data_IF_873310188704
#
_entry.id   IF_873310188704
#
_cell.length_a   1.000
_cell.length_b   1.000
_cell.length_c   1.000
_cell.angle_alpha   90.00
_cell.angle_beta   90.00
_cell.angle_gamma   90.00
#
_symmetry.space_group_name_H-M   'P 1'
#
loop_
_entity.id
_entity.type
_entity.pdbx_description
1 polymer ?
#
# COMPACT_ATOMS: atom_id res chain seq x y z
N UNK A 1 -49.70 -4.54 1.44
CA UNK A 1 -48.44 -3.58 1.28
C UNK A 1 -47.47 -4.10 1.36
N UNK A 2 -46.68 -4.60 0.60
CA UNK A 2 -45.30 -5.47 0.91
C UNK A 2 -44.05 -4.68 1.07
N UNK A 3 -43.44 -4.98 2.35
CA UNK A 3 -42.49 -4.27 3.10
C UNK A 3 -40.93 -4.23 2.13
N UNK A 4 -40.81 -3.63 1.69
CA UNK A 4 -39.28 -3.67 1.31
C UNK A 4 -38.16 -4.09 2.36
N UNK A 5 -37.57 -5.36 2.08
CA UNK A 5 -36.38 -5.77 3.03
C UNK A 5 -35.32 -5.05 3.07
N UNK A 6 -34.61 -4.22 3.72
CA UNK A 6 -33.55 -3.76 4.05
C UNK A 6 -32.06 -4.18 3.21
N UNK A 7 -32.14 -3.72 2.10
CA UNK A 7 -30.66 -4.07 1.75
C UNK A 7 -29.37 -4.38 2.32
N UNK A 8 -28.96 -5.20 2.76
CA UNK A 8 -27.93 -5.13 3.47
C UNK A 8 -26.89 -4.10 2.77
N UNK A 9 -26.43 -3.78 3.00
CA UNK A 9 -24.93 -2.87 3.20
C UNK A 9 -23.89 -3.95 2.66
N UNK A 10 -23.84 -4.03 1.14
CA UNK A 10 -22.64 -5.27 0.73
C UNK A 10 -21.55 -4.83 1.05
N UNK A 11 -20.90 -4.91 2.50
CA UNK A 11 -19.55 -4.78 3.04
C UNK A 11 -18.82 -4.72 1.34
N UNK A 12 -18.32 -4.35 1.06
CA UNK A 12 -17.19 -4.74 0.00
C UNK A 12 -16.49 -6.04 0.62
N UNK A 13 -16.55 -6.76 -0.85
CA UNK A 13 -15.75 -8.46 -0.36
C UNK A 13 -14.67 -8.02 -0.03
N UNK A 14 -14.06 -7.88 1.28
CA UNK A 14 -12.90 -7.45 1.24
C UNK A 14 -12.06 -8.71 1.66
N UNK A 15 -11.08 -8.40 0.75
CA UNK A 15 -10.12 -9.52 0.11
C UNK A 15 -9.56 -10.62 1.27
N UNK A 16 -8.99 -11.76 1.57
CA UNK A 16 -8.36 -12.23 2.78
C UNK A 16 -7.24 -11.45 2.71
N UNK A 17 -6.24 -11.21 1.77
CA UNK A 17 -4.95 -10.57 1.61
C UNK A 17 -5.26 -9.34 0.48
N UNK A 18 -4.18 -8.49 0.82
CA UNK A 18 -3.70 -7.29 -0.65
C UNK A 18 -2.92 -7.63 -0.30
N UNK A 19 -1.71 -7.62 -1.16
CA UNK A 19 -0.40 -7.16 -2.05
C UNK A 19 -0.23 -5.68 -2.20
N UNK A 20 0.41 -4.96 -1.53
CA UNK A 20 0.90 -3.96 -2.12
C UNK A 20 2.15 -3.54 -2.47
N UNK A 21 2.78 -3.66 -3.60
CA UNK A 21 3.77 -4.14 -4.99
C UNK A 21 4.49 -2.87 -5.28
N UNK A 22 5.81 -2.24 -5.09
CA UNK A 22 6.63 -1.18 -5.91
C UNK A 22 7.30 -2.16 -6.41
N UNK A 23 7.04 -1.65 -8.12
CA UNK A 23 8.52 -1.96 -9.03
C UNK A 23 9.63 -1.66 -9.00
N UNK A 24 10.58 -1.84 -9.96
CA UNK A 24 11.72 -1.53 -9.91
C UNK A 24 12.05 -0.27 -10.90
N UNK A 25 13.22 0.28 -11.12
CA UNK A 25 13.65 1.27 -11.83
C UNK A 25 13.40 0.49 -13.50
N UNK A 26 12.85 1.92 -14.38
CA UNK A 26 12.21 1.37 -15.77
C UNK A 26 11.69 -0.17 -15.70
N UNK A 27 10.67 0.08 -15.10
CA UNK A 27 10.16 -0.90 -15.17
C UNK A 27 8.57 -0.68 -15.66
N UNK A 28 7.63 -0.80 -16.43
CA UNK A 28 6.50 -0.63 -16.57
C UNK A 28 5.82 -1.12 -16.17
N UNK A 29 4.69 0.15 -15.76
CA UNK A 29 3.23 -0.02 -14.83
C UNK A 29 2.72 -1.27 -14.05
N UNK A 30 2.59 -1.38 -13.63
CA UNK A 30 2.27 -2.92 -12.93
C UNK A 30 3.14 -3.09 -11.61
N UNK A 31 3.48 -4.44 -11.19
CA UNK A 31 4.17 -5.29 -10.32
C UNK A 31 5.99 -5.45 -10.66
N UNK A 32 5.79 -5.24 -11.61
CA UNK A 32 6.89 -5.88 -12.29
C UNK A 32 7.07 -7.00 -12.78
N UNK A 33 8.61 -7.36 -13.15
CA UNK A 33 8.18 -9.06 -13.40
C UNK A 33 9.19 -9.70 -11.94
N UNK A 34 9.59 -8.97 -11.05
CA UNK A 34 9.75 -9.91 -9.51
C UNK A 34 8.31 -10.15 -8.73
N UNK A 35 7.80 -8.60 -9.01
CA UNK A 35 6.50 -8.38 -8.30
C UNK A 35 5.34 -9.64 -8.80
N UNK A 36 5.13 -9.66 -10.43
CA UNK A 36 4.09 -10.75 -10.74
C UNK A 36 4.58 -12.24 -10.48
N UNK A 37 5.95 -12.21 -10.09
CA UNK A 37 6.44 -13.82 -10.26
C UNK A 37 5.64 -13.78 -8.61
N UNK A 38 6.21 -13.21 -7.69
CA UNK A 38 6.05 -12.70 -6.77
C UNK A 38 4.48 -13.34 -5.68
N UNK A 39 3.94 -12.35 -6.53
CA UNK A 39 1.86 -12.63 -6.49
C UNK A 39 1.39 -13.74 -6.53
N UNK A 40 2.09 -14.05 -7.95
CA UNK A 40 1.53 -15.63 -8.50
C UNK A 40 2.02 -16.43 -7.53
N UNK A 41 2.67 -17.16 -7.05
CA UNK A 41 3.59 -17.91 -5.94
C UNK A 41 2.67 -17.69 -4.87
N UNK A 42 2.14 -16.38 -3.97
CA UNK A 42 1.76 -15.69 -3.14
C UNK A 42 -0.47 -16.49 -3.61
N UNK A 43 -0.38 -16.18 -4.31
CA UNK A 43 -1.48 -16.60 -4.94
C UNK A 43 -1.88 -18.20 -4.57
N UNK A 44 -1.17 -19.30 -5.08
CA UNK A 44 -0.87 -20.43 -4.95
C UNK A 44 -1.24 -20.93 -3.23
N UNK A 45 0.09 -19.97 -2.83
CA UNK A 45 -0.05 -20.40 -1.42
C UNK A 45 -0.83 -20.19 -0.35
N UNK A 46 -1.49 -19.52 -0.75
CA UNK A 46 -2.82 -19.21 0.13
C UNK A 46 -4.49 -19.90 0.20
N UNK A 47 -4.23 -20.44 -1.63
CA UNK A 47 -5.91 -20.74 -1.78
C UNK A 47 -6.13 -21.39 -0.47
N UNK A 48 -7.47 -21.85 -0.31
CA UNK A 48 -8.58 -21.31 -1.21
C UNK A 48 -8.73 -19.74 -1.06
N UNK A 49 -8.04 -18.66 -0.31
CA UNK A 49 -8.18 -17.41 0.29
C UNK A 49 -8.65 -16.45 -0.98
N UNK A 50 -8.87 -15.37 -1.05
CA UNK A 50 -8.75 -14.05 -1.90
C UNK A 50 -7.51 -13.36 -1.65
N UNK A 51 -6.67 -13.10 -2.91
CA UNK A 51 -5.69 -12.03 -3.01
C UNK A 51 -5.87 -11.07 -3.90
N UNK A 52 -6.14 -9.64 -3.58
CA UNK A 52 -5.99 -8.52 -3.80
C UNK A 52 -4.69 -8.16 -4.32
N UNK A 53 -4.61 -7.29 -5.66
CA UNK A 53 -3.14 -6.93 -5.67
C UNK A 53 -3.21 -5.11 -6.18
N UNK A 54 -2.51 -4.56 -5.16
CA UNK A 54 -2.61 -3.44 -5.62
C UNK A 54 -0.87 -2.67 -6.06
N UNK A 55 -0.45 -2.91 -7.35
CA UNK A 55 0.49 -2.05 -8.04
C UNK A 55 0.91 -0.32 -7.64
N UNK A 56 2.10 -0.06 -6.81
CA UNK A 56 2.64 1.09 -6.39
C UNK A 56 2.37 2.00 -8.17
N UNK A 57 1.59 2.84 -7.84
CA UNK A 57 1.68 3.99 -8.90
C UNK A 57 2.30 4.92 -8.67
N UNK A 58 3.71 4.85 -9.56
CA UNK A 58 4.87 6.36 -9.46
C UNK A 58 5.59 5.80 -10.56
N UNK A 59 6.53 7.12 -10.70
CA UNK A 59 7.34 6.99 -12.04
C UNK A 59 8.27 5.69 -12.20
N UNK A 60 9.16 5.18 -11.28
CA UNK A 60 9.90 4.24 -11.07
C UNK A 60 10.79 4.37 -12.19
N UNK A 61 11.48 5.80 -12.19
CA UNK A 61 12.22 5.97 -13.28
C UNK A 61 13.75 6.04 -12.74
N UNK A 62 14.95 6.58 -12.94
CA UNK A 62 16.46 6.66 -12.68
C UNK A 62 16.40 7.97 -11.63
N UNK A 63 15.35 9.24 -11.69
CA UNK A 63 15.16 9.90 -10.72
C UNK A 63 14.83 9.47 -9.39
N UNK A 64 15.53 9.22 -8.61
CA UNK A 64 15.78 8.29 -7.33
C UNK A 64 14.36 9.27 -6.27
N UNK A 65 14.80 10.65 -6.19
CA UNK A 65 13.58 11.43 -5.40
C UNK A 65 12.29 11.47 -5.72
N UNK A 66 11.86 11.00 -6.98
CA UNK A 66 10.50 10.90 -7.23
C UNK A 66 10.05 9.61 -7.22
N UNK A 67 10.58 8.64 -6.37
CA UNK A 67 10.53 7.42 -5.32
C UNK A 67 9.69 8.33 -4.38
N UNK A 68 9.58 9.15 -3.66
CA UNK A 68 8.60 9.54 -2.33
C UNK A 68 7.49 9.35 -3.26
N UNK A 69 7.04 10.33 -4.43
CA UNK A 69 5.39 9.56 -4.96
C UNK A 69 4.76 7.93 -4.71
N UNK A 70 5.60 7.28 -4.83
CA UNK A 70 5.64 5.72 -4.57
C UNK A 70 4.99 5.74 -3.34
N UNK A 71 6.01 6.22 -2.08
CA UNK A 71 6.08 5.76 -0.80
C UNK A 71 4.33 6.67 -0.47
N UNK A 72 4.21 7.78 -0.74
CA UNK A 72 2.58 8.31 -0.48
C UNK A 72 1.37 7.50 -1.64
N UNK A 73 1.69 7.03 -2.62
CA UNK A 73 0.62 6.17 -3.09
C UNK A 73 0.25 5.25 -2.18
N UNK A 74 1.68 4.39 -1.93
CA UNK A 74 1.58 3.32 -1.03
C UNK A 74 0.92 2.99 0.38
N UNK A 75 0.98 4.59 0.66
CA UNK A 75 0.73 4.40 2.22
C UNK A 75 -0.91 5.13 2.28
N UNK A 76 -1.45 5.94 1.01
CA UNK A 76 -2.88 6.33 0.73
C UNK A 76 -3.78 5.12 0.69
N UNK A 77 -3.14 3.83 -0.09
CA UNK A 77 -3.64 2.70 -0.34
C UNK A 77 -3.45 1.97 1.19
N UNK A 78 -2.80 1.99 1.43
CA UNK A 78 -2.35 0.80 2.89
C UNK A 78 -3.97 1.85 3.67
N UNK A 79 -3.71 3.10 3.89
CA UNK A 79 -4.58 3.74 5.09
C UNK A 79 -6.13 3.70 4.33
N UNK A 80 -6.75 3.19 3.34
CA UNK A 80 -7.72 3.30 2.57
C UNK A 80 -8.46 1.72 2.83
N UNK A 81 -7.31 0.57 2.57
CA UNK A 81 -7.57 -0.65 3.03
C UNK A 81 -7.74 -0.88 4.06
N UNK A 82 -7.03 -0.22 5.08
CA UNK A 82 -7.62 -0.44 6.45
C UNK A 82 -8.79 0.34 7.11
N UNK A 83 -9.32 1.43 6.77
CA UNK A 83 -10.32 1.79 7.06
C UNK A 83 -11.65 0.83 6.56
N UNK A 84 -11.29 0.95 4.85
CA UNK A 84 -12.44 -0.06 4.04
C UNK A 84 -12.48 -1.55 5.00
N UNK A 85 -11.35 -2.29 4.75
CA UNK A 85 -11.24 -3.15 5.36
C UNK A 85 -10.37 -3.84 6.67
N UNK A 86 -10.76 -3.81 7.55
CA UNK A 86 -10.08 -3.90 8.65
C UNK A 86 -9.27 -5.28 8.89
N UNK A 87 -9.95 -6.08 8.28
CA UNK A 87 -9.57 -7.77 8.56
C UNK A 87 -8.50 -8.00 7.35
N UNK A 88 -8.53 -7.54 6.42
CA UNK A 88 -7.49 -7.89 5.49
C UNK A 88 -5.88 -7.41 5.79
N UNK A 89 -5.50 -9.24 5.38
CA UNK A 89 -4.04 -9.00 5.73
C UNK A 89 -2.61 -8.32 4.96
N UNK A 90 -2.36 -7.03 5.20
CA UNK A 90 -1.68 -6.80 4.10
C UNK A 90 -0.21 -7.19 3.85
N UNK A 91 0.06 -7.41 2.63
CA UNK A 91 1.57 -7.87 2.67
C UNK A 91 2.01 -6.99 1.50
N UNK A 92 3.38 -6.12 1.95
CA UNK A 92 4.08 -5.06 1.43
C UNK A 92 5.40 -5.58 0.60
N UNK A 93 5.74 -5.55 -0.33
CA UNK A 93 6.82 -5.61 -0.74
C UNK A 93 7.53 -4.26 -2.04
N UNK A 94 8.77 -4.84 -2.58
CA UNK A 94 9.14 -4.34 -3.47
C UNK A 94 10.41 -4.77 -4.00
N UNK A 95 11.06 -4.48 -5.45
CA UNK A 95 12.29 -4.27 -6.05
C UNK A 95 13.07 -3.41 -6.31
N UNK A 96 14.29 -3.53 -5.73
CA UNK A 96 15.30 -2.41 -6.23
C UNK A 96 14.96 -1.12 -5.84
N UNK A 97 14.99 -0.25 -6.49
CA UNK A 97 13.93 0.64 -5.96
C UNK A 97 13.24 0.89 -5.19
N UNK A 98 11.82 0.17 -6.01
CA UNK A 98 10.69 -0.25 -5.10
C UNK A 98 10.73 -0.81 -3.61
N UNK A 99 12.35 -1.32 -3.40
CA UNK A 99 12.17 -1.86 -2.18
C UNK A 99 12.48 -1.09 -1.20
N UNK A 100 13.19 0.12 -1.44
CA UNK A 100 13.06 1.62 -0.75
C UNK A 100 11.62 2.31 -0.68
N UNK A 101 11.20 2.00 -2.01
CA UNK A 101 9.70 2.78 -1.15
C UNK A 101 8.71 1.89 -0.59
N UNK A 102 8.46 0.19 -0.58
CA UNK A 102 8.03 -0.61 0.43
C UNK A 102 8.67 -0.22 2.09
N UNK A 103 10.29 -0.21 1.78
CA UNK A 103 10.49 -0.02 3.31
C UNK A 103 10.39 1.71 4.30
N UNK A 104 10.15 2.35 3.21
CA UNK A 104 9.67 3.65 3.69
C UNK A 104 8.43 4.10 4.19
N UNK A 105 7.28 2.79 2.99
CA UNK A 105 6.23 3.09 3.60
C UNK A 105 5.50 2.71 5.35
N UNK A 106 6.02 2.37 5.67
CA UNK A 106 6.20 2.63 7.70
C UNK A 106 6.70 2.70 8.40
N UNK A 107 7.71 3.47 7.55
CA UNK A 107 9.12 4.16 8.63
C UNK A 107 8.27 5.34 9.23
N UNK A 108 8.70 5.41 10.39
CA UNK A 108 8.53 6.68 11.23
C UNK A 108 9.90 7.53 10.97
N UNK A 109 10.53 7.31 9.92
CA UNK A 109 11.77 8.16 9.33
C UNK A 109 11.81 8.58 8.60
N UNK A 110 11.68 10.22 8.08
CA UNK A 110 11.65 10.19 6.47
C UNK A 110 12.90 10.18 6.04
N UNK A 111 13.47 9.96 4.70
CA UNK A 111 14.28 9.66 3.74
C UNK A 111 15.03 10.85 3.99
N UNK A 112 16.38 10.65 3.58
CA UNK A 112 17.19 11.78 3.74
C UNK A 112 17.15 12.55 2.45
N UNK A 113 17.32 14.05 2.42
CA UNK A 113 17.12 14.81 1.57
C UNK A 113 15.48 14.97 1.41
N UNK A 114 14.64 14.30 1.72
CA UNK A 114 13.12 14.85 1.47
C UNK A 114 12.60 15.33 2.82
N UNK A 115 12.13 16.08 3.04
CA UNK A 115 11.56 17.47 3.72
C UNK A 115 10.07 16.88 4.68
N UNK A 116 9.69 16.62 5.56
CA UNK A 116 8.97 15.92 6.12
C UNK A 116 7.19 16.87 5.79
N UNK A 117 7.62 18.11 5.04
CA UNK A 117 6.45 18.55 4.24
C UNK A 117 5.81 17.76 3.34
N UNK A 118 6.79 16.88 2.65
CA UNK A 118 6.92 16.55 1.11
C UNK A 118 5.98 14.88 1.70
N UNK A 119 6.33 14.31 2.79
CA UNK A 119 6.07 13.32 3.06
C UNK A 119 4.42 13.20 3.79
N UNK A 120 4.03 14.62 4.70
CA UNK A 120 2.79 14.35 5.37
C UNK A 120 1.50 14.67 4.52
N UNK A 121 1.08 13.49 4.51
CA UNK A 121 -0.57 13.87 3.99
C UNK A 121 -0.99 13.75 5.54
N UNK A 122 -2.29 14.45 5.73
CA UNK A 122 -3.44 14.82 6.30
C UNK A 122 -2.43 14.43 7.86
N UNK A 123 -2.12 15.52 8.59
CA UNK A 123 -2.17 15.55 10.02
C UNK A 123 -1.43 14.07 10.42
N UNK A 124 -1.17 13.28 10.59
CA UNK A 124 -0.25 11.81 10.88
C UNK A 124 0.75 12.64 11.10
N UNK A 125 1.23 12.73 12.07
CA UNK A 125 2.47 13.30 12.67
C UNK A 125 3.46 11.69 12.71
N UNK A 126 4.88 11.92 12.53
CA UNK A 126 5.38 10.47 11.91
C UNK A 126 6.84 10.92 13.53
N UNK A 127 6.52 11.53 14.46
CA UNK A 127 7.22 11.86 15.42
C UNK A 127 7.80 10.69 16.21
N UNK A 128 8.56 10.18 16.61
CA UNK A 128 9.01 8.87 17.13
C UNK A 128 8.98 9.23 18.47
N UNK A 129 8.88 10.15 18.82
CA UNK A 129 8.83 10.45 20.36
C UNK A 129 6.87 11.21 20.73
N UNK A 130 6.13 11.10 19.98
CA UNK A 130 4.73 11.55 20.59
C UNK A 130 4.06 10.36 21.26
N UNK A 131 3.91 10.48 22.41
CA UNK A 131 2.91 9.31 22.77
C UNK A 131 1.59 9.29 21.80
N UNK A 132 1.01 8.04 21.39
CA UNK A 132 -0.24 7.94 20.36
C UNK A 132 -1.71 8.75 21.05
N UNK A 133 -2.27 9.93 21.16
CA UNK A 133 -2.78 10.68 21.38
C UNK A 133 -4.15 10.33 20.56
N UNK A 134 -5.03 9.61 20.40
CA UNK A 134 -6.58 9.54 20.00
C UNK A 134 -6.70 11.08 19.99
N UNK A 135 -7.35 11.61 19.06
CA UNK A 135 -8.97 12.53 18.45
C UNK A 135 -9.62 12.07 17.51
#
# INVERSE_FOLDING_TARGET
>A
MSAALPLAAHAADCPDAQVVFARGTDEAPGPGGVGTAFINSLRTAISPKTLDVYAVDYPATTDFPTAVDGIRDARRQIVTTAAACPRTKMVLGGFSQGAAVAGFVTAGTIPDGISAAEVRQDGVSLDPRMPYRSA
#
